data_IF_758003823550
#
_entry.id   IF_758003823550
#
_cell.length_a   1.000
_cell.length_b   1.000
_cell.length_c   1.000
_cell.angle_alpha   90.00
_cell.angle_beta   90.00
_cell.angle_gamma   90.00
#
_symmetry.space_group_name_H-M   'P 1'
#
loop_
_entity.id
_entity.type
_entity.pdbx_description
1 polymer ?
#
# COMPACT_ATOMS: atom_id res chain seq x y z
N UNK A 1 -11.34 -2.35 -30.39
CA UNK A 1 -10.06 -2.82 -29.58
C UNK A 1 -10.24 -3.23 -28.42
N UNK A 2 -11.16 -2.31 -27.49
CA UNK A 2 -11.61 -2.67 -26.06
C UNK A 2 -12.67 -4.09 -26.04
N UNK A 3 -13.38 -4.22 -27.18
CA UNK A 3 -14.19 -5.20 -27.18
C UNK A 3 -13.36 -6.74 -27.13
N UNK A 4 -11.88 -6.60 -28.11
CA UNK A 4 -11.65 -7.81 -28.58
C UNK A 4 -10.69 -7.76 -27.18
N UNK A 5 -9.79 -7.35 -26.10
CA UNK A 5 -9.19 -7.08 -24.92
C UNK A 5 -10.17 -7.98 -24.03
N UNK A 6 -11.00 -7.28 -23.83
CA UNK A 6 -12.48 -7.90 -22.90
C UNK A 6 -12.65 -9.38 -22.99
N UNK A 7 -12.96 -9.87 -24.78
CA UNK A 7 -13.28 -11.39 -25.10
C UNK A 7 -11.75 -12.03 -24.47
N UNK A 8 -10.64 -11.22 -24.92
CA UNK A 8 -9.70 -12.57 -24.90
C UNK A 8 -9.35 -12.77 -23.44
N UNK A 9 -9.48 -11.64 -22.74
CA UNK A 9 -9.23 -11.51 -21.17
C UNK A 9 -10.58 -12.46 -20.25
N UNK A 10 -11.68 -12.60 -20.35
CA UNK A 10 -12.74 -13.45 -19.77
C UNK A 10 -12.26 -14.95 -20.32
N UNK A 11 -12.06 -14.76 -21.56
CA UNK A 11 -12.22 -16.22 -21.99
C UNK A 11 -10.83 -17.08 -21.84
N UNK A 12 -9.79 -16.43 -21.22
CA UNK A 12 -8.73 -16.79 -20.20
C UNK A 12 -8.83 -16.62 -18.69
N UNK A 13 -9.38 -16.01 -18.24
CA UNK A 13 -10.08 -15.59 -17.03
C UNK A 13 -10.90 -17.34 -16.52
N UNK A 14 -11.77 -17.45 -17.92
CA UNK A 14 -12.69 -18.80 -17.93
C UNK A 14 -12.16 -20.03 -17.65
N UNK A 15 -11.22 -20.29 -18.35
CA UNK A 15 -10.42 -21.21 -18.58
C UNK A 15 -9.99 -21.38 -17.53
N UNK A 16 -9.21 -20.18 -16.68
CA UNK A 16 -8.40 -20.32 -14.88
C UNK A 16 -9.27 -21.28 -13.99
N UNK A 17 -10.77 -20.15 -13.99
CA UNK A 17 -11.54 -20.58 -12.80
C UNK A 17 -12.11 -21.76 -13.13
N UNK A 18 -12.46 -22.51 -14.25
CA UNK A 18 -12.71 -23.92 -14.97
C UNK A 18 -11.96 -24.83 -14.49
N UNK A 19 -10.76 -24.71 -14.55
CA UNK A 19 -9.32 -25.86 -14.20
C UNK A 19 -9.63 -25.37 -12.35
N UNK A 20 -9.37 -24.39 -12.03
CA UNK A 20 -8.88 -24.07 -10.18
C UNK A 20 -10.26 -22.96 -10.12
N UNK A 21 -10.97 -23.63 -9.93
CA UNK A 21 -12.54 -22.86 -8.94
C UNK A 21 -12.43 -22.75 -7.55
N UNK A 22 -12.68 -21.49 -7.03
CA UNK A 22 -12.06 -21.06 -5.86
C UNK A 22 -13.80 -21.87 -5.15
N UNK A 23 -13.39 -22.80 -4.34
CA UNK A 23 -13.87 -23.61 -3.36
C UNK A 23 -14.47 -23.46 -2.40
N UNK A 24 -13.73 -21.77 -1.76
CA UNK A 24 -14.67 -20.71 -0.68
C UNK A 24 -15.73 -19.58 -0.85
N UNK A 25 -17.03 -20.56 -0.14
CA UNK A 25 -18.18 -19.79 0.10
C UNK A 25 -17.85 -18.83 1.43
N UNK A 26 -17.99 -17.93 0.77
CA UNK A 26 -18.19 -16.67 2.22
C UNK A 26 -19.37 -16.36 2.68
N UNK A 27 -19.57 -16.70 4.20
CA UNK A 27 -20.75 -16.36 4.48
C UNK A 27 -21.04 -14.69 4.72
N UNK A 28 -22.33 -14.92 4.48
CA UNK A 28 -22.33 -13.22 4.22
C UNK A 28 -22.76 -12.52 5.76
N UNK A 29 -22.93 -12.94 6.80
CA UNK A 29 -23.19 -12.68 8.28
C UNK A 29 -21.46 -12.31 8.93
N UNK A 30 -21.02 -12.81 7.77
CA UNK A 30 -19.57 -12.17 8.49
C UNK A 30 -19.06 -11.21 7.49
N UNK A 31 -18.95 -11.74 6.33
CA UNK A 31 -18.55 -10.55 4.97
C UNK A 31 -19.02 -9.37 5.04
N UNK A 32 -20.65 -9.40 4.82
CA UNK A 32 -21.21 -7.60 4.60
C UNK A 32 -20.78 -7.05 5.49
N UNK A 33 -20.94 -7.18 7.10
CA UNK A 33 -20.60 -6.00 8.33
C UNK A 33 -19.11 -5.36 8.00
N UNK A 34 -17.90 -6.94 7.78
CA UNK A 34 -16.61 -6.46 7.53
C UNK A 34 -16.32 -5.53 6.41
N UNK A 35 -17.14 -5.49 4.94
CA UNK A 35 -16.82 -4.79 3.52
C UNK A 35 -17.80 -3.28 4.10
N UNK A 36 -18.88 -3.66 4.98
CA UNK A 36 -19.53 -1.88 5.64
C UNK A 36 -18.83 -1.21 6.33
N UNK A 37 -18.09 -2.23 7.13
CA UNK A 37 -16.96 -1.55 8.07
C UNK A 37 -16.07 -0.78 7.18
N UNK A 38 -15.21 -1.74 5.96
CA UNK A 38 -13.83 -1.09 5.37
C UNK A 38 -14.72 -0.10 4.71
N UNK A 39 -15.45 -0.53 3.93
CA UNK A 39 -16.07 1.11 2.99
C UNK A 39 -16.56 2.64 3.95
N UNK A 40 -16.92 2.12 5.12
CA UNK A 40 -17.65 3.64 5.73
C UNK A 40 -15.64 4.52 6.32
N UNK A 41 -14.84 3.72 6.65
CA UNK A 41 -13.33 3.92 6.61
C UNK A 41 -12.97 4.48 5.85
N UNK A 42 -13.27 4.25 4.64
CA UNK A 42 -12.33 4.38 3.06
C UNK A 42 -12.96 5.79 2.72
N UNK A 43 -14.13 5.77 2.48
CA UNK A 43 -15.44 6.87 1.88
C UNK A 43 -16.36 7.66 2.70
N UNK A 44 -16.63 6.81 4.40
CA UNK A 44 -17.31 7.76 5.02
C UNK A 44 -18.67 7.13 5.35
N UNK A 45 -19.63 7.49 5.39
CA UNK A 45 -20.97 7.32 5.93
C UNK A 45 -21.34 7.82 5.27
N UNK A 46 -21.94 8.91 4.88
CA UNK A 46 -22.07 9.95 3.66
C UNK A 46 -22.23 9.12 2.42
N UNK A 47 -21.32 8.42 2.08
CA UNK A 47 -20.82 8.07 0.77
C UNK A 47 -21.20 6.66 0.55
N UNK A 48 -21.44 5.95 2.29
CA UNK A 48 -22.15 4.35 2.22
C UNK A 48 -23.85 4.74 1.75
N UNK A 49 -24.45 5.98 2.25
CA UNK A 49 -25.59 6.21 2.24
C UNK A 49 -26.34 6.91 1.01
N UNK A 50 -25.34 6.99 0.24
CA UNK A 50 -25.58 7.34 -1.00
C UNK A 50 -25.45 6.44 -2.19
N UNK A 51 -25.05 5.23 -1.92
CA UNK A 51 -24.09 4.61 -2.50
C UNK A 51 -25.34 3.44 -2.61
N UNK A 52 -25.54 2.73 -1.22
CA UNK A 52 -26.27 1.53 -0.63
C UNK A 52 -27.29 1.95 -0.38
N UNK A 53 -28.07 3.20 0.21
CA UNK A 53 -28.85 3.48 1.55
C UNK A 53 -28.56 2.49 2.57
N UNK A 54 -30.12 1.77 2.87
CA UNK A 54 -30.39 1.02 3.93
C UNK A 54 -29.54 -0.39 3.09
N UNK A 55 -29.60 -0.78 2.08
CA UNK A 55 -29.28 -1.98 1.35
C UNK A 55 -28.06 -2.58 2.06
N UNK A 56 -27.76 -3.73 2.31
CA UNK A 56 -26.02 -4.63 2.27
C UNK A 56 -25.60 -4.32 0.81
N UNK A 57 -24.26 -4.41 1.02
CA UNK A 57 -23.07 -4.47 -0.27
C UNK A 57 -23.53 -6.07 -0.77
N UNK A 58 -23.91 -5.79 -1.84
CA UNK A 58 -24.03 -7.03 -3.20
C UNK A 58 -23.11 -8.20 -2.67
N UNK A 59 -22.91 -9.34 -2.43
CA UNK A 59 -21.91 -10.28 -2.61
C UNK A 59 -22.16 -10.46 -3.88
N UNK A 60 -20.69 -10.43 -5.11
CA UNK A 60 -20.95 -11.22 -6.07
C UNK A 60 -21.22 -12.79 -6.34
N UNK A 61 -21.69 -13.58 -7.37
CA UNK A 61 -21.57 -15.11 -7.21
C UNK A 61 -20.20 -15.04 -7.50
N UNK A 62 -19.97 -16.61 -6.77
CA UNK A 62 -18.27 -17.26 -6.69
C UNK A 62 -17.99 -17.82 -7.93
N UNK A 63 -16.76 -17.40 -8.23
CA UNK A 63 -16.42 -18.28 -9.76
C UNK A 63 -16.97 -17.16 -11.11
N UNK A 64 -17.40 -16.31 -11.06
CA UNK A 64 -17.67 -15.43 -11.99
C UNK A 64 -17.28 -14.31 -12.47
N UNK A 65 -17.86 -13.93 -13.86
CA UNK A 65 -17.19 -12.81 -14.37
C UNK A 65 -17.86 -11.57 -14.38
N UNK A 66 -17.97 -10.90 -14.32
CA UNK A 66 -18.48 -9.36 -14.29
C UNK A 66 -18.03 -8.61 -15.18
N UNK A 67 -18.69 -7.54 -16.00
CA UNK A 67 -18.42 -6.51 -16.71
C UNK A 67 -18.47 -5.23 -16.24
N UNK A 68 -17.69 -4.37 -15.65
CA UNK A 68 -17.86 -3.19 -14.98
C UNK A 68 -17.46 -1.72 -15.90
N UNK A 69 -18.12 -0.68 -15.30
CA UNK A 69 -17.31 0.38 -16.24
C UNK A 69 -16.44 1.24 -15.34
N UNK A 70 -15.58 1.41 -15.54
CA UNK A 70 -14.17 2.17 -15.06
C UNK A 70 -14.96 3.18 -14.28
N UNK A 71 -14.69 3.58 -13.10
CA UNK A 71 -15.03 4.74 -12.53
C UNK A 71 -13.60 5.30 -11.87
N UNK A 72 -12.66 5.99 -12.23
CA UNK A 72 -11.51 6.93 -11.92
C UNK A 72 -11.91 7.57 -11.03
N UNK A 73 -11.08 7.08 -9.45
CA UNK A 73 -10.95 7.86 -8.08
C UNK A 73 -10.19 9.03 -7.72
N UNK A 74 -11.02 9.90 -8.90
CA UNK A 74 -10.38 11.28 -9.22
C UNK A 74 -10.09 12.23 -7.47
N UNK A 75 -10.68 11.98 -6.59
CA UNK A 75 -10.97 12.69 -5.42
C UNK A 75 -9.71 11.81 -4.73
N UNK A 76 -9.57 10.82 -4.94
CA UNK A 76 -8.43 9.89 -4.04
C UNK A 76 -6.86 10.75 -4.80
N UNK A 77 -6.90 10.20 -6.17
CA UNK A 77 -5.75 10.80 -6.65
C UNK A 77 -5.56 12.22 -7.03
N UNK A 78 -6.20 12.78 -6.66
CA UNK A 78 -6.14 14.70 -6.88
C UNK A 78 -6.19 14.97 -8.18
N UNK A 79 -7.24 14.70 -8.69
CA UNK A 79 -7.82 15.09 -9.95
C UNK A 79 -7.30 14.34 -11.67
N UNK A 80 -7.42 14.75 -12.27
CA UNK A 80 -7.47 13.74 -13.79
C UNK A 80 -6.06 13.48 -14.29
N UNK A 81 -5.31 14.62 -13.62
CA UNK A 81 -3.59 14.04 -13.71
C UNK A 81 -3.27 13.44 -12.57
N UNK A 82 -3.51 13.52 -11.53
CA UNK A 82 -2.85 12.36 -10.60
C UNK A 82 -3.37 11.12 -10.71
N UNK A 83 -4.98 11.07 -11.04
CA UNK A 83 -5.54 9.55 -11.95
C UNK A 83 -4.54 9.03 -12.66
N UNK A 84 -4.13 9.76 -13.75
CA UNK A 84 -3.12 9.37 -14.72
C UNK A 84 -1.56 8.90 -14.54
N UNK A 85 -1.21 9.91 -13.21
CA UNK A 85 0.27 9.40 -12.84
C UNK A 85 -0.02 8.06 -12.23
N UNK A 86 -1.10 7.70 -11.45
CA UNK A 86 -1.62 6.62 -10.68
C UNK A 86 -1.78 5.40 -11.57
N UNK A 87 -2.47 5.47 -12.61
CA UNK A 87 -2.32 4.28 -13.51
C UNK A 87 -1.20 3.84 -14.24
N UNK A 88 -0.23 4.96 -14.26
CA UNK A 88 1.50 4.50 -14.94
C UNK A 88 1.99 4.05 -13.92
N UNK A 89 2.06 4.30 -12.62
CA UNK A 89 2.34 3.60 -11.23
C UNK A 89 1.37 1.87 -11.02
N UNK A 90 0.37 2.24 -11.32
CA UNK A 90 -0.36 0.96 -11.01
C UNK A 90 -0.42 -0.19 -12.16
N UNK A 91 0.28 -0.08 -13.40
CA UNK A 91 0.94 -0.47 -14.55
C UNK A 91 2.38 -1.15 -14.08
N UNK A 92 3.44 -0.14 -13.61
CA UNK A 92 4.55 -0.80 -13.37
C UNK A 92 4.52 -1.51 -12.02
N UNK A 93 3.77 -1.16 -11.01
CA UNK A 93 3.70 -2.31 -9.88
C UNK A 93 2.87 -3.38 -9.81
N UNK A 94 1.76 -3.87 -11.08
CA UNK A 94 1.39 -4.59 -11.36
C UNK A 94 2.75 -5.48 -12.39
N UNK A 95 3.19 -5.01 -13.17
CA UNK A 95 4.29 -6.28 -13.85
C UNK A 95 5.27 -6.78 -12.58
N UNK A 96 5.62 -5.74 -12.17
CA UNK A 96 6.65 -5.79 -10.70
C UNK A 96 5.54 -7.51 -9.59
N UNK A 97 4.60 -7.06 -8.99
CA UNK A 97 3.85 -7.85 -8.43
C UNK A 97 3.99 -9.53 -9.63
N UNK A 98 3.57 -9.68 -10.07
CA UNK A 98 3.37 -10.84 -11.00
C UNK A 98 4.97 -11.73 -11.26
N UNK A 99 6.10 -10.77 -11.08
CA UNK A 99 7.29 -11.28 -10.93
C UNK A 99 7.59 -12.09 -10.04
N UNK A 100 7.26 -11.58 -8.70
CA UNK A 100 7.46 -11.39 -7.13
C UNK A 100 6.26 -12.60 -6.85
N UNK A 101 5.16 -12.38 -7.69
CA UNK A 101 4.44 -13.91 -7.32
C UNK A 101 4.67 -15.34 -7.85
N UNK A 102 5.47 -14.99 -8.97
CA UNK A 102 5.74 -15.93 -9.43
C UNK A 102 7.05 -16.82 -9.31
N UNK A 103 7.85 -15.92 -8.53
CA UNK A 103 8.63 -16.52 -7.21
C UNK A 103 8.02 -17.72 -6.49
N UNK A 104 8.61 -19.00 -6.17
CA UNK A 104 7.29 -20.03 -4.90
C UNK A 104 8.29 -19.54 -4.21
N UNK A 105 9.81 -18.96 -3.79
CA UNK A 105 10.31 -18.69 -2.46
C UNK A 105 9.62 -17.15 -1.79
N UNK A 106 8.44 -16.44 -2.71
CA UNK A 106 8.04 -15.54 -2.39
C UNK A 106 6.08 -15.50 -1.59
N UNK A 107 5.90 -17.21 -1.91
CA UNK A 107 4.60 -17.46 -1.57
C UNK A 107 4.69 -17.66 0.47
N UNK A 108 6.31 -17.49 1.03
CA UNK A 108 6.10 -17.43 2.32
C UNK A 108 5.68 -16.08 2.51
N UNK A 109 4.97 -15.75 3.57
CA UNK A 109 4.55 -14.61 4.19
C UNK A 109 5.78 -13.41 4.61
N UNK A 110 6.63 -14.08 5.28
CA UNK A 110 7.56 -13.29 5.94
C UNK A 110 8.69 -12.89 4.68
N UNK A 111 8.59 -13.24 3.24
CA UNK A 111 9.30 -12.99 1.79
C UNK A 111 8.86 -11.70 1.64
N UNK A 112 7.08 -11.74 1.76
CA UNK A 112 6.45 -10.71 1.19
C UNK A 112 6.22 -9.45 1.80
N UNK A 113 6.56 -9.72 3.54
CA UNK A 113 6.55 -8.56 4.05
C UNK A 113 7.91 -7.98 4.06
N UNK A 114 9.05 -8.43 3.83
CA UNK A 114 9.90 -8.20 3.31
C UNK A 114 10.38 -7.37 2.38
N UNK A 115 9.82 -7.43 1.20
CA UNK A 115 9.58 -6.95 0.35
C UNK A 115 8.56 -5.69 0.04
N UNK A 116 7.91 -6.06 1.04
CA UNK A 116 7.50 -4.64 1.43
C UNK A 116 7.90 -3.73 2.35
N UNK A 117 8.54 -4.19 2.93
CA UNK A 117 9.25 -3.50 4.01
C UNK A 117 10.47 -2.67 3.20
N UNK A 118 11.19 -3.41 2.11
CA UNK A 118 12.51 -2.74 1.28
C UNK A 118 11.48 -1.69 0.21
N UNK A 119 10.45 -1.44 -0.17
CA UNK A 119 9.89 -0.85 -1.07
C UNK A 119 9.25 0.18 -0.55
N UNK A 120 8.49 -0.24 0.69
CA UNK A 120 8.13 1.08 1.36
C UNK A 120 8.93 2.12 1.65
N UNK A 121 10.19 1.30 2.53
CA UNK A 121 11.18 2.14 3.05
C UNK A 121 12.17 3.17 1.42
N UNK A 122 12.40 2.19 0.78
CA UNK A 122 12.74 2.55 -0.58
C UNK A 122 12.37 3.97 -0.99
N UNK A 123 10.92 4.15 -1.58
CA UNK A 123 10.18 4.59 -1.88
C UNK A 123 10.20 6.48 -1.26
N UNK A 124 9.85 5.97 0.13
CA UNK A 124 10.31 7.10 1.78
C UNK A 124 11.45 7.61 1.14
N UNK A 125 12.96 6.83 0.82
CA UNK A 125 14.15 7.56 0.80
C UNK A 125 14.16 8.29 -0.44
N UNK A 126 13.79 7.71 -1.74
CA UNK A 126 13.69 8.20 -3.06
C UNK A 126 12.96 9.89 -2.88
N UNK A 127 11.67 9.92 -2.22
CA UNK A 127 10.90 11.14 -2.01
C UNK A 127 11.45 12.20 -1.30
N UNK A 128 11.83 12.12 0.04
CA UNK A 128 12.15 13.04 1.04
C UNK A 128 13.79 13.03 0.89
N UNK A 129 14.64 12.25 0.34
CA UNK A 129 15.97 12.23 0.57
C UNK A 129 16.58 12.39 2.21
N UNK A 130 15.54 12.66 3.23
CA UNK A 130 16.48 12.71 4.25
C UNK A 130 15.24 11.67 5.27
N UNK A 131 16.05 11.53 6.12
CA UNK A 131 15.71 10.47 7.28
C UNK A 131 14.64 11.00 8.17
N UNK A 132 14.90 11.97 8.49
CA UNK A 132 13.81 12.79 9.33
C UNK A 132 12.29 13.22 8.39
N UNK A 133 12.18 13.48 7.52
CA UNK A 133 11.03 13.52 6.51
C UNK A 133 10.60 11.96 6.64
N UNK A 134 11.34 10.95 5.97
CA UNK A 134 11.02 9.87 6.40
C UNK A 134 10.05 8.42 7.59
N UNK A 135 10.90 9.10 8.60
CA UNK A 135 10.68 9.05 10.18
C UNK A 135 9.08 9.70 9.82
N UNK A 136 8.58 11.18 9.59
CA UNK A 136 7.80 11.79 9.84
C UNK A 136 6.61 11.32 9.07
N UNK A 137 6.51 11.12 8.09
CA UNK A 137 6.05 10.34 6.87
C UNK A 137 5.19 9.08 7.56
N UNK A 138 6.35 8.34 7.87
CA UNK A 138 5.90 6.97 8.53
C UNK A 138 4.41 7.08 9.78
N UNK A 139 5.69 8.06 10.22
CA UNK A 139 4.34 8.51 11.75
C UNK A 139 2.69 8.98 11.35
N UNK A 140 2.76 9.97 10.10
CA UNK A 140 1.70 10.14 9.53
C UNK A 140 0.64 8.87 8.32
N UNK A 141 1.58 8.15 7.82
CA UNK A 141 1.13 7.11 7.44
C UNK A 141 0.20 5.98 8.09
N UNK A 142 0.48 5.82 10.00
CA UNK A 142 -0.35 5.43 10.88
C UNK A 142 -1.42 6.09 11.05
N UNK A 143 -1.23 7.32 10.57
CA UNK A 143 -2.62 8.01 10.95
C UNK A 143 -3.51 8.34 10.19
N UNK A 144 -3.30 7.52 9.10
CA UNK A 144 -4.12 7.85 7.79
C UNK A 144 -5.21 6.67 8.31
N UNK A 145 -5.03 5.35 8.52
CA UNK A 145 -5.67 3.99 9.03
C UNK A 145 -6.54 4.09 10.30
N UNK A 146 -6.02 5.18 11.27
CA UNK A 146 -6.89 4.96 12.92
C UNK A 146 -7.72 4.56 12.96
N UNK A 147 -8.89 4.80 12.10
CA UNK A 147 -10.20 4.34 12.55
C UNK A 147 -10.52 2.64 12.05
N UNK A 148 -9.23 2.36 11.51
CA UNK A 148 -9.12 0.29 11.49
C UNK A 148 -8.72 0.01 12.68
N UNK A 149 -9.30 -0.06 13.88
CA UNK A 149 -9.13 -1.24 14.64
C UNK A 149 -8.46 -1.87 14.54
N UNK A 150 -6.86 -1.79 14.68
CA UNK A 150 -5.81 -2.54 15.07
C UNK A 150 -5.99 -3.45 16.14
N UNK A 151 -5.35 -4.56 15.71
CA UNK A 151 -6.05 -5.93 16.97
C UNK A 151 -4.04 -5.90 17.81
N UNK A 152 -4.13 -5.23 18.66
CA UNK A 152 -3.79 -4.63 20.04
C UNK A 152 -2.69 -6.03 20.18
N UNK A 153 -3.05 -7.16 20.08
CA UNK A 153 -2.31 -8.51 20.42
C UNK A 153 -1.20 -8.69 19.17
N UNK A 154 -1.54 -8.18 18.09
CA UNK A 154 -0.92 -8.55 16.39
C UNK A 154 0.49 -7.60 16.77
N UNK A 155 0.32 -5.73 17.17
CA UNK A 155 1.14 -5.40 17.53
C UNK A 155 2.46 -5.96 18.44
N UNK A 156 1.93 -6.38 19.78
CA UNK A 156 2.72 -6.85 20.34
C UNK A 156 3.94 -8.65 20.00
N UNK A 157 3.15 -9.21 19.17
CA UNK A 157 3.45 -10.37 18.39
C UNK A 157 4.76 -9.84 17.43
N UNK A 158 4.34 -8.82 16.37
CA UNK A 158 4.83 -8.45 15.27
C UNK A 158 6.21 -7.33 16.39
N UNK A 159 6.03 -6.27 17.37
CA UNK A 159 7.31 -5.75 17.96
C UNK A 159 8.24 -7.17 18.18
N UNK A 160 7.46 -8.16 18.80
CA UNK A 160 8.67 -9.29 19.43
C UNK A 160 9.53 -9.62 18.08
N UNK A 161 8.72 -10.11 16.97
CA UNK A 161 8.90 -10.42 15.87
C UNK A 161 10.22 -9.69 15.56
N UNK A 162 9.61 -8.04 15.19
CA UNK A 162 11.23 -6.83 15.06
C UNK A 162 12.17 -7.07 16.12
N UNK A 163 12.03 -7.73 17.27
CA UNK A 163 13.47 -7.55 18.48
C UNK A 163 14.29 -8.56 18.00
N UNK A 164 13.53 -9.48 17.35
CA UNK A 164 14.35 -10.78 17.46
C UNK A 164 15.14 -10.89 15.79
N UNK A 165 14.78 -10.01 15.30
CA UNK A 165 15.18 -9.86 13.86
C UNK A 165 15.99 -8.82 13.46
N UNK A 166 16.33 -8.00 14.61
CA UNK A 166 17.41 -6.41 14.88
C UNK A 166 18.63 -7.05 13.73
N UNK A 167 19.23 -8.03 13.94
CA UNK A 167 20.12 -8.32 13.35
C UNK A 167 20.51 -7.95 12.20
N UNK A 168 19.15 -8.22 11.41
CA UNK A 168 19.19 -8.58 10.04
C UNK A 168 18.95 -7.02 9.45
N UNK A 169 18.82 -6.18 10.65
CA UNK A 169 18.21 -4.62 9.97
C UNK A 169 20.28 -4.05 9.73
N UNK A 170 20.19 -2.76 9.29
CA UNK A 170 21.01 -2.15 9.80
C UNK A 170 21.29 -1.12 10.97
N UNK A 171 22.49 -1.40 11.25
CA UNK A 171 22.98 -0.67 12.33
C UNK A 171 23.69 1.02 12.00
N UNK A 172 23.53 1.29 11.53
CA UNK A 172 24.27 2.53 11.09
C UNK A 172 23.91 3.45 10.04
N UNK A 173 23.71 4.46 9.52
CA UNK A 173 22.75 5.39 8.57
C UNK A 173 23.61 5.13 7.46
N UNK A 174 24.92 4.67 7.03
CA UNK A 174 25.61 4.37 6.34
C UNK A 174 25.05 3.07 5.89
N UNK A 175 24.90 1.54 6.38
CA UNK A 175 23.97 0.95 6.06
C UNK A 175 23.15 0.81 5.46
N UNK A 176 22.34 1.64 6.05
CA UNK A 176 20.87 1.71 5.21
C UNK A 176 20.75 2.51 4.07
N UNK A 177 21.72 3.38 3.87
CA UNK A 177 21.92 4.08 2.48
C UNK A 177 22.83 3.37 1.82
N UNK A 178 23.94 2.51 2.32
CA UNK A 178 24.17 1.14 1.35
C UNK A 178 23.29 0.18 0.54
N UNK A 179 22.37 0.09 1.62
CA UNK A 179 21.46 -1.10 1.43
C UNK A 179 20.81 -0.43 0.41
N UNK A 180 20.35 0.74 0.60
CA UNK A 180 19.47 1.34 -0.34
C UNK A 180 19.79 2.02 -2.33
N UNK A 181 21.06 2.36 -1.76
CA UNK A 181 21.94 2.44 -3.02
C UNK A 181 22.01 0.89 -4.19
N UNK A 182 22.76 -0.15 -3.03
CA UNK A 182 22.48 -1.45 -3.95
C UNK A 182 21.30 -1.49 -4.67
N UNK A 183 20.35 -1.70 -3.49
CA UNK A 183 18.85 -1.80 -4.19
C UNK A 183 18.77 -1.39 -5.43
N UNK A 184 19.46 -0.12 -5.80
CA UNK A 184 18.53 0.81 -7.08
C UNK A 184 20.01 0.14 -8.05
N UNK A 185 20.57 -0.40 -7.92
CA UNK A 185 22.22 -1.04 -8.76
C UNK A 185 21.55 -2.80 -9.35
N UNK A 186 20.81 -3.14 -8.27
CA UNK A 186 20.86 -4.68 -8.54
C UNK A 186 19.44 -4.61 -9.92
N UNK A 187 19.54 -4.38 -11.30
CA UNK A 187 18.79 -4.63 -11.92
C UNK A 187 18.34 -6.68 -12.03
N UNK A 188 19.17 -7.37 -11.73
CA UNK A 188 18.46 -8.29 -11.37
C UNK A 188 17.22 -9.00 -10.48
N UNK A 189 17.25 -8.08 -9.45
CA UNK A 189 16.15 -8.22 -8.86
C UNK A 189 14.45 -8.35 -9.70
N UNK A 190 13.71 -9.29 -9.00
CA UNK A 190 12.25 -8.94 -9.28
C UNK A 190 11.46 -7.48 -8.94
N UNK A 191 12.31 -6.99 -7.76
CA UNK A 191 12.07 -5.41 -7.70
C UNK A 191 12.07 -4.26 -8.75
N UNK A 192 13.52 -4.66 -9.52
CA UNK A 192 14.22 -3.57 -9.93
C UNK A 192 13.54 -2.54 -10.72
N UNK A 193 12.30 -3.02 -11.10
CA UNK A 193 11.24 -2.40 -12.24
C UNK A 193 10.63 -1.24 -11.46
N UNK A 194 10.51 -1.68 -10.34
CA UNK A 194 9.86 -0.72 -8.90
C UNK A 194 10.81 -0.14 -8.64
N UNK A 195 11.72 -0.11 -8.12
CA UNK A 195 12.53 0.52 -7.69
C UNK A 195 13.23 1.65 -8.53
N UNK A 196 13.28 1.29 -9.65
CA UNK A 196 14.46 1.98 -11.03
C UNK A 196 13.21 2.82 -10.82
N UNK A 197 11.56 2.97 -10.77
CA UNK A 197 10.34 3.89 -10.96
C UNK A 197 10.23 5.14 -9.40
N UNK A 198 10.71 4.56 -8.56
CA UNK A 198 10.72 5.74 -7.39
C UNK A 198 11.30 6.95 -7.82
N UNK A 199 12.11 7.40 -8.26
CA UNK A 199 12.83 8.97 -8.75
C UNK A 199 11.88 9.50 -9.51
N UNK A 200 11.81 8.96 -10.87
CA UNK A 200 10.72 9.24 -11.92
C UNK A 200 9.33 9.72 -11.04
N UNK A 201 8.69 8.61 -10.46
CA UNK A 201 7.65 9.66 -9.75
C UNK A 201 7.50 10.39 -8.59
N UNK A 202 8.77 10.83 -7.71
CA UNK A 202 8.48 11.69 -7.32
C UNK A 202 9.11 12.84 -8.10
N UNK A 203 9.74 13.12 -9.14
CA UNK A 203 9.21 13.70 -10.05
C UNK A 203 8.67 14.15 -10.74
N UNK A 204 7.54 13.07 -11.06
CA UNK A 204 5.68 13.62 -11.59
C UNK A 204 5.19 14.04 -10.43
N UNK A 205 5.33 13.64 -9.10
CA UNK A 205 4.65 14.18 -7.87
C UNK A 205 5.02 15.88 -7.93
N UNK A 206 6.17 15.63 -7.74
CA UNK A 206 6.45 17.08 -7.47
C UNK A 206 6.24 17.97 -8.89
N UNK A 207 6.13 18.01 -10.14
CA UNK A 207 6.04 18.71 -10.87
C UNK A 207 4.12 18.81 -11.74
N UNK A 208 3.41 18.14 -10.82
CA UNK A 208 1.90 17.83 -10.72
C UNK A 208 1.59 19.17 -9.41
N UNK A 209 2.34 18.55 -8.56
CA UNK A 209 2.14 19.96 -7.17
C UNK A 209 2.74 21.53 -7.73
N UNK A 210 4.14 21.74 -8.26
CA UNK A 210 4.18 22.62 -8.58
C UNK A 210 3.83 23.71 -9.62
N UNK A 211 2.87 22.95 -10.27
CA UNK A 211 1.95 23.33 -11.33
C UNK A 211 0.11 23.51 -10.71
N UNK A 212 0.24 22.98 -9.40
CA UNK A 212 -1.52 23.33 -9.50
C UNK A 212 -2.18 22.25 -9.78
N UNK A 213 -2.06 21.13 -10.13
CA UNK A 213 -2.45 20.08 -10.95
C UNK A 213 -3.37 18.97 -10.27
N UNK A 214 -2.91 19.44 -9.00
CA UNK A 214 -3.24 18.39 -7.97
C UNK A 214 -4.28 18.68 -7.21
N UNK A 215 -5.44 18.18 -7.16
CA UNK A 215 -6.84 18.81 -5.81
C UNK A 215 -7.66 17.73 -4.99
N UNK A 216 -7.73 17.75 -4.12
CA UNK A 216 -8.02 16.73 -3.25
C UNK A 216 -9.45 17.09 -2.36
N UNK A 217 -10.45 17.11 -3.45
CA UNK A 217 -11.56 17.70 -3.24
C UNK A 217 -11.65 19.47 -2.47
N UNK A 218 -12.48 19.88 -1.56
CA UNK A 218 -11.95 20.98 -1.13
C UNK A 218 -11.66 21.77 -0.22
N UNK A 219 -10.61 20.52 -0.25
CA UNK A 219 -9.15 20.83 0.89
C UNK A 219 -7.85 21.17 0.61
N UNK A 220 -7.54 22.74 1.23
CA UNK A 220 -6.38 23.17 0.44
C UNK A 220 -5.33 22.65 1.15
N UNK A 221 -4.63 21.29 0.49
CA UNK A 221 -3.00 20.63 1.12
C UNK A 221 -2.07 21.69 0.77
N UNK A 222 -0.96 21.44 1.77
CA UNK A 222 0.24 22.28 1.48
C UNK A 222 0.73 20.83 0.70
N UNK A 223 2.02 21.57 -0.06
CA UNK A 223 3.06 20.44 -0.75
C UNK A 223 3.62 19.37 -0.19
N UNK A 224 3.87 19.48 0.89
CA UNK A 224 4.23 18.15 1.75
C UNK A 224 2.99 17.18 1.69
N UNK A 225 2.10 17.99 2.48
CA UNK A 225 0.06 16.51 2.29
C UNK A 225 0.29 16.28 1.22
N UNK A 226 0.31 17.09 0.06
CA UNK A 226 -0.18 16.44 -1.06
C UNK A 226 0.61 15.51 -1.94
N UNK A 227 2.27 15.62 -1.19
CA UNK A 227 3.24 14.25 -1.21
C UNK A 227 3.46 13.32 -0.33
N UNK A 228 2.66 13.48 0.61
CA UNK A 228 2.14 12.15 1.61
C UNK A 228 1.28 11.76 1.11
N UNK A 229 0.38 12.51 0.98
CA UNK A 229 -1.44 11.53 0.39
C UNK A 229 -0.73 10.86 -0.68
N UNK A 230 -0.10 11.31 -1.62
CA UNK A 230 0.46 10.20 -2.77
C UNK A 230 1.29 9.53 -2.82
N UNK A 231 2.03 9.41 -1.88
CA UNK A 231 2.65 8.03 -1.67
C UNK A 231 2.23 7.69 -0.80
N UNK A 232 1.69 7.96 0.00
CA UNK A 232 0.34 6.68 0.76
C UNK A 232 -0.16 5.91 0.25
N UNK A 233 -1.04 6.39 -1.12
CA UNK A 233 -1.82 5.74 -2.17
C UNK A 233 -1.15 4.59 -2.61
N UNK A 234 0.02 5.15 -3.22
CA UNK A 234 1.07 4.66 -4.14
C UNK A 234 1.83 3.01 -2.95
N UNK A 235 1.45 3.54 -1.95
CA UNK A 235 2.56 2.26 -1.53
C UNK A 235 1.52 1.44 -0.64
N UNK A 236 0.18 1.49 -0.58
CA UNK A 236 -0.94 0.84 0.32
C UNK A 236 -1.37 -0.16 -1.19
N UNK A 237 -1.61 0.31 -2.71
CA UNK A 237 -1.99 -0.23 -3.64
C UNK A 237 -0.80 -0.91 -4.07
N UNK A 238 0.65 -1.02 -3.79
CA UNK A 238 1.69 -1.82 -3.97
C UNK A 238 1.32 -3.16 -2.72
N UNK A 239 1.29 -2.70 -1.89
CA UNK A 239 1.03 -3.90 -0.36
C UNK A 239 0.05 -4.52 -0.49
N UNK A 240 -1.22 -3.88 -1.06
CA UNK A 240 -2.73 -4.51 -1.43
C UNK A 240 -2.47 -5.84 -2.57
N UNK A 241 -1.65 -5.56 -3.93
CA UNK A 241 -1.70 -6.29 -4.89
C UNK A 241 -0.76 -7.49 -4.53
N UNK A 242 0.14 -7.70 -3.44
CA UNK A 242 1.28 -8.80 -3.09
C UNK A 242 0.63 -9.55 -1.89
N UNK A 243 -0.66 -8.58 -1.43
CA UNK A 243 -1.66 -9.64 -0.74
C UNK A 243 -1.22 -9.08 0.88
N UNK A 244 -0.25 -8.20 1.04
CA UNK A 244 -0.10 -7.62 2.62
C UNK A 244 -1.19 -6.95 2.60
N UNK A 245 -1.59 -7.12 4.11
CA UNK A 245 -3.12 -6.65 4.51
C UNK A 245 -2.64 -5.06 5.48
N UNK A 246 -3.42 -4.82 5.55
CA UNK A 246 -3.69 -3.37 6.02
C UNK A 246 -2.74 -3.18 7.50
N UNK A 247 -3.03 -4.17 8.40
CA UNK A 247 -2.21 -4.35 9.97
C UNK A 247 -0.77 -4.68 9.84
N UNK A 248 -0.42 -5.53 8.67
CA UNK A 248 0.57 -5.67 8.69
C UNK A 248 1.66 -4.52 8.01
N UNK A 249 1.29 -3.82 6.82
CA UNK A 249 1.56 -2.26 6.71
C UNK A 249 1.68 -1.45 7.38
N UNK A 250 0.79 -1.32 8.34
CA UNK A 250 0.87 0.02 9.60
C UNK A 250 1.48 -0.73 10.67
N UNK A 251 2.18 -2.18 10.32
CA UNK A 251 3.92 -2.82 11.42
C UNK A 251 4.82 -2.17 10.62
N UNK A 252 4.43 -2.90 9.61
CA UNK A 252 6.26 -2.11 8.91
C UNK A 252 6.39 -0.92 8.73
N UNK A 253 5.35 -0.09 7.98
CA UNK A 253 5.69 1.56 8.51
C UNK A 253 5.98 2.28 9.73
N UNK A 254 5.55 1.49 11.19
CA UNK A 254 5.99 1.18 12.23
C UNK A 254 7.53 0.95 12.84
N UNK A 255 7.67 -0.32 12.41
CA UNK A 255 9.23 -0.74 12.23
C UNK A 255 9.87 -0.14 11.64
N UNK A 256 9.54 0.29 10.10
CA UNK A 256 10.94 1.48 9.01
C UNK A 256 10.93 2.77 10.16
N UNK A 257 9.97 3.28 10.76
CA UNK A 257 10.02 4.40 11.76
C UNK A 257 11.01 4.25 12.58
N UNK A 258 10.94 3.14 13.26
CA UNK A 258 11.43 2.50 14.73
C UNK A 258 13.12 2.66 14.20
N UNK A 259 13.22 1.95 13.15
CA UNK A 259 14.86 1.57 12.77
C UNK A 259 15.40 3.41 12.34
N UNK A 260 14.53 3.89 11.63
CA UNK A 260 14.96 5.25 11.56
C UNK A 260 15.54 5.88 12.34
N UNK A 261 14.41 6.08 13.60
CA UNK A 261 14.89 6.89 14.72
C UNK A 261 15.83 6.10 15.42
N UNK A 262 15.96 5.19 15.88
CA UNK A 262 17.17 4.47 16.64
C UNK A 262 18.51 4.99 15.81
N UNK A 263 18.63 4.82 14.60
CA UNK A 263 19.82 5.31 13.66
C UNK A 263 20.09 6.95 13.72
N UNK A 264 19.17 7.60 13.97
CA UNK A 264 19.13 8.82 14.21
C UNK A 264 19.59 9.27 15.86
N UNK A 265 19.81 8.55 16.50
CA UNK A 265 19.90 8.18 18.31
C UNK A 265 18.99 9.47 19.23
N UNK A 266 17.34 9.07 18.12
CA UNK A 266 16.29 9.52 18.91
C UNK A 266 16.02 8.71 19.24
N UNK A 267 15.65 9.29 20.84
CA UNK A 267 15.08 7.53 21.50
C UNK A 267 13.65 7.38 21.00
N UNK A 268 13.39 6.03 21.01
CA UNK A 268 12.31 5.41 20.22
C UNK A 268 10.85 5.80 21.31
N UNK A 269 9.93 6.16 20.75
CA UNK A 269 8.76 6.58 22.06
C UNK A 269 8.55 5.17 22.18
N UNK A 270 8.22 5.37 23.65
CA UNK A 270 7.69 4.19 24.69
C UNK A 270 6.25 3.64 24.05
N UNK A 271 6.22 2.49 23.73
CA UNK A 271 4.74 2.18 23.55
C UNK A 271 3.82 2.72 24.54
N UNK A 272 2.72 3.39 24.50
CA UNK A 272 1.83 3.85 25.43
C UNK A 272 1.32 2.01 25.85
N UNK A 273 1.62 1.29 26.34
CA UNK A 273 1.47 -0.25 26.70
C UNK A 273 0.59 0.27 28.27
N UNK A 274 0.02 1.59 28.42
CA UNK A 274 -0.72 2.31 29.28
C UNK A 274 -1.79 2.54 29.53
N UNK A 275 -2.65 1.54 28.81
CA UNK A 275 -4.05 1.84 28.83
C UNK A 275 -4.86 0.36 29.09
N UNK A 276 -4.39 -0.28 30.45
CA UNK A 276 -5.37 -1.40 30.97
C UNK A 276 -5.74 -0.75 32.51
N UNK A 277 -6.47 0.09 32.44
CA UNK A 277 -6.71 0.29 34.64
C UNK A 277 -8.41 0.37 34.22
#
# INVERSE_FOLDING_TARGET
MRDAVMHQAAGRVRLYLDKYPSLFEPDPKVMIPAMRRLFVTEYGTASYSMRYGEADIPLRPNNAISFETYEPEVARYGGKYGVSLAEQHFHISSLTALKILMVPNNRRRSSLLGNSFLLMLHFALAFYGDLGRTASFFSGYRSTFRELELDASAEVVYMDHFHRQRSLFPTSVVELLEMNSYLRSDTSSSLSGLIGHADWLREQVKDLIDRGHLSFGSELLSPDAMANHMLGHFLHMWNNRIGVRISEELYIAHMIRILILQLLGVPAPLSNSSVVG
#
